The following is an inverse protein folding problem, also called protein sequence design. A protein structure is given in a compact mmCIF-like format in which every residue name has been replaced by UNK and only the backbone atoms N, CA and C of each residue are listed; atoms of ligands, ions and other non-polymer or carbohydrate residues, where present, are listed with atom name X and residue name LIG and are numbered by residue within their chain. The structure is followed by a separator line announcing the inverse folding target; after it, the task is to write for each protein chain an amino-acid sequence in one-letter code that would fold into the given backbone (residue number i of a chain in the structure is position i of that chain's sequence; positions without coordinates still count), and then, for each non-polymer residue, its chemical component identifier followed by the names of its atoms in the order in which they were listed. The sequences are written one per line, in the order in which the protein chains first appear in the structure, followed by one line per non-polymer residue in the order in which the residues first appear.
data_IF_999847746514
#
_entry.id   IF_999847746514
#
_cell.length_a   1.000
_cell.length_b   1.000
_cell.length_c   1.000
_cell.angle_alpha   90.00
_cell.angle_beta   90.00
_cell.angle_gamma   90.00
#
_symmetry.space_group_name_H-M   'P 1'
#
loop_
_entity.id
_entity.type
_entity.pdbx_description
1 polymer ?
#
# COMPACT_ATOMS: atom_id res chain seq x y z
N UNK A 1 -6.19 16.32 37.49
CA UNK A 1 -5.90 15.91 35.89
C UNK A 1 -7.15 14.87 35.24
N UNK A 2 -8.42 15.15 34.84
CA UNK A 2 -9.30 14.57 34.07
C UNK A 2 -8.19 13.45 32.69
N UNK A 3 -7.92 12.53 32.80
CA UNK A 3 -7.33 11.62 31.90
C UNK A 3 -8.45 11.19 31.04
N UNK A 4 -8.97 11.98 30.38
CA UNK A 4 -9.87 11.63 29.04
C UNK A 4 -9.03 10.89 28.29
N UNK A 5 -8.87 9.26 28.32
CA UNK A 5 -8.33 8.20 27.40
C UNK A 5 -9.69 8.71 26.61
N UNK A 6 -9.16 7.89 25.27
CA UNK A 6 -10.54 7.91 24.12
C UNK A 6 -10.82 6.42 24.57
N UNK A 7 -12.27 6.37 24.40
CA UNK A 7 -12.91 5.44 24.33
C UNK A 7 -13.01 4.45 23.32
N UNK A 8 -12.06 3.02 23.79
CA UNK A 8 -12.06 2.26 22.26
C UNK A 8 -13.09 1.78 21.92
N UNK A 9 -12.89 1.06 20.44
CA UNK A 9 -14.19 0.92 19.70
C UNK A 9 -15.51 1.58 19.41
N UNK A 10 -16.18 0.93 19.19
CA UNK A 10 -17.22 1.97 18.83
C UNK A 10 -18.09 2.92 19.40
N UNK A 11 -17.57 3.12 20.89
CA UNK A 11 -17.96 4.25 21.52
C UNK A 11 -16.99 5.43 20.84
N UNK A 12 -15.82 5.23 20.94
CA UNK A 12 -14.85 5.83 20.17
C UNK A 12 -14.91 6.63 19.22
N UNK A 13 -15.66 5.57 18.11
CA UNK A 13 -16.25 6.05 16.86
C UNK A 13 -17.34 7.03 16.30
N UNK A 14 -18.37 6.88 16.86
CA UNK A 14 -19.42 7.45 17.83
C UNK A 14 -19.07 9.14 17.83
N UNK A 15 -17.76 8.56 19.05
CA UNK A 15 -17.61 10.08 19.47
C UNK A 15 -17.23 10.69 18.68
N UNK A 16 -15.87 10.36 17.70
CA UNK A 16 -15.15 11.27 16.53
C UNK A 16 -15.34 11.02 15.60
N UNK A 17 -16.78 10.21 15.27
CA UNK A 17 -17.25 10.21 13.63
C UNK A 17 -17.13 11.77 12.82
N UNK A 18 -17.16 13.05 13.20
CA UNK A 18 -16.72 14.32 12.25
C UNK A 18 -15.51 14.53 12.25
N UNK A 19 -14.90 14.15 12.97
CA UNK A 19 -12.57 14.33 13.15
C UNK A 19 -12.19 12.89 11.89
N UNK A 20 -12.80 12.20 12.59
CA UNK A 20 -11.82 10.88 11.43
C UNK A 20 -12.72 10.86 10.46
N UNK A 21 -13.99 11.39 9.83
CA UNK A 21 -14.45 11.09 8.67
C UNK A 21 -13.06 12.63 8.06
N UNK A 22 -13.35 13.73 8.59
CA UNK A 22 -12.67 14.65 8.12
C UNK A 22 -11.05 14.49 7.85
N UNK A 23 -10.15 13.46 9.05
CA UNK A 23 -9.18 13.10 8.77
C UNK A 23 -8.62 12.17 7.65
N UNK A 24 -9.50 11.28 7.21
CA UNK A 24 -9.74 9.96 6.16
C UNK A 24 -9.68 10.54 5.28
N UNK A 25 -10.49 11.62 4.71
CA UNK A 25 -10.61 11.86 3.35
C UNK A 25 -9.54 13.30 3.20
N UNK A 26 -8.79 13.46 3.81
CA UNK A 26 -7.46 14.85 3.88
C UNK A 26 -6.38 13.27 3.70
N UNK A 27 -6.09 12.42 4.42
CA UNK A 27 -5.46 11.30 4.07
C UNK A 27 -5.52 10.41 2.74
N UNK A 28 -6.86 10.43 2.61
CA UNK A 28 -7.32 9.63 1.18
C UNK A 28 -6.51 10.84 -0.12
N UNK A 29 -7.31 12.15 -0.50
CA UNK A 29 -6.23 12.93 -1.07
C UNK A 29 -5.03 13.08 -1.01
N UNK A 30 -4.27 12.89 0.09
CA UNK A 30 -2.68 12.51 0.57
C UNK A 30 -2.29 11.20 -0.06
N UNK A 31 -2.43 10.44 0.29
CA UNK A 31 -2.55 8.78 -0.25
C UNK A 31 -2.45 9.08 -1.84
N UNK A 32 -3.86 9.26 -2.39
CA UNK A 32 -3.92 8.86 -4.37
C UNK A 32 -2.55 9.51 -4.63
N UNK A 33 -2.16 10.51 -4.51
CA UNK A 33 -0.93 11.04 -5.53
C UNK A 33 0.10 10.26 -4.84
N UNK A 34 0.32 9.65 -4.18
CA UNK A 34 1.61 9.21 -3.09
C UNK A 34 1.69 7.75 -3.61
N UNK A 35 0.90 6.92 -3.20
CA UNK A 35 0.36 5.53 -4.35
C UNK A 35 0.82 5.34 -5.50
N UNK A 36 0.08 6.16 -6.68
CA UNK A 36 0.11 6.60 -7.46
C UNK A 36 2.12 6.73 -8.54
N UNK A 37 2.82 8.03 -7.37
CA UNK A 37 4.22 7.71 -7.79
C UNK A 37 5.09 6.69 -7.09
N UNK A 38 4.67 6.28 -5.83
CA UNK A 38 5.22 5.04 -5.04
C UNK A 38 5.16 3.87 -6.25
N UNK A 39 4.00 3.64 -7.21
CA UNK A 39 4.22 2.84 -8.12
C UNK A 39 4.92 3.02 -9.94
N UNK A 40 4.58 4.15 -10.19
CA UNK A 40 5.39 4.63 -11.32
C UNK A 40 7.29 4.45 -10.49
N UNK A 41 7.89 4.83 -9.83
CA UNK A 41 8.74 4.91 -9.04
C UNK A 41 9.22 3.72 -9.25
N UNK A 42 8.65 2.40 -9.04
CA UNK A 42 8.85 0.66 -9.21
C UNK A 42 9.33 0.30 -10.38
N UNK A 43 8.82 0.70 -11.22
CA UNK A 43 8.61 0.29 -12.73
C UNK A 43 7.13 -1.01 -12.61
N UNK A 44 6.43 -0.43 -12.33
CA UNK A 44 4.84 -0.51 -12.17
C UNK A 44 3.73 -0.31 -12.51
N UNK A 45 2.58 -0.32 -13.51
CA UNK A 45 1.92 0.52 -13.79
C UNK A 45 0.85 1.09 -12.66
N UNK A 46 1.04 2.89 -12.57
CA UNK A 46 -0.11 3.14 -11.46
C UNK A 46 -0.63 2.50 -10.77
N UNK A 47 -1.49 2.33 -11.65
CA UNK A 47 -3.30 1.59 -11.23
C UNK A 47 -2.96 0.57 -10.21
N UNK A 48 -1.75 0.08 -10.38
CA UNK A 48 -1.38 -1.32 -9.12
C UNK A 48 -1.18 -0.35 -8.22
N UNK A 49 -0.60 0.16 -7.68
CA UNK A 49 -0.19 0.74 -6.73
C UNK A 49 -1.57 1.90 -6.13
N UNK A 50 -2.42 2.27 -6.59
CA UNK A 50 -4.25 2.62 -6.10
C UNK A 50 -4.47 1.15 -5.78
N UNK A 51 -4.46 0.32 -6.19
CA UNK A 51 -5.59 -0.94 -5.76
C UNK A 51 -4.76 -1.28 -4.62
N UNK A 52 -3.66 -1.83 -4.24
CA UNK A 52 -2.61 -1.87 -3.27
C UNK A 52 -3.05 -1.37 -2.39
N UNK A 53 -3.36 -0.43 -2.60
CA UNK A 53 -3.45 0.84 -1.02
C UNK A 53 -5.23 1.13 -0.50
N UNK A 54 -6.11 0.14 -1.48
CA UNK A 54 -7.08 0.20 -1.83
C UNK A 54 -7.27 -1.30 -0.76
N UNK A 55 -6.74 -2.33 -1.08
CA UNK A 55 -6.33 -3.70 -0.02
C UNK A 55 -6.30 -4.17 0.61
N UNK A 56 -5.10 -2.91 0.73
CA UNK A 56 -4.09 -3.05 2.19
C UNK A 56 -4.87 -1.73 2.88
N UNK A 57 -5.48 -1.05 2.72
CA UNK A 57 -6.25 -0.06 3.79
C UNK A 57 -7.72 -0.83 4.16
N UNK A 58 -8.05 -1.53 3.19
CA UNK A 58 -9.52 -2.60 3.72
C UNK A 58 -9.46 -3.75 4.47
N UNK A 59 -8.54 -4.18 3.79
CA UNK A 59 -8.13 -5.80 4.50
C UNK A 59 -7.36 -5.65 5.49
N UNK A 60 -6.38 -5.04 6.00
CA UNK A 60 -5.54 -4.99 6.63
C UNK A 60 -5.89 -4.40 7.77
N UNK A 61 -6.70 -3.10 8.08
CA UNK A 61 -7.27 -2.42 8.83
C UNK A 61 -8.27 -3.24 9.41
N UNK A 62 -8.95 -4.27 8.98
CA UNK A 62 -9.44 -5.04 9.96
C UNK A 62 -8.60 -6.18 10.73
N UNK A 63 -7.61 -6.84 10.41
CA UNK A 63 -6.48 -7.63 10.95
C UNK A 63 -6.01 -6.39 11.72
N UNK A 64 -5.45 -5.67 11.61
CA UNK A 64 -4.30 -5.01 12.15
C UNK A 64 -4.61 -4.20 13.68
N UNK A 65 -4.42 -4.02 15.38
CA UNK A 65 -4.48 -3.57 16.31
C UNK A 65 -4.15 -2.32 16.14
N UNK A 66 -4.45 -1.42 15.25
CA UNK A 66 -3.68 0.05 15.22
C UNK A 66 -4.72 0.82 14.72
N UNK A 67 -5.14 1.80 15.84
CA UNK A 67 -6.44 1.95 15.47
C UNK A 67 -5.42 3.80 14.82
N UNK A 68 -4.92 4.15 14.44
CA UNK A 68 -4.06 5.50 13.99
C UNK A 68 -3.46 5.17 12.51
N UNK A 69 -3.24 4.00 12.42
CA UNK A 69 -1.64 3.01 11.19
C UNK A 69 -2.78 3.09 10.18
N UNK A 70 -2.49 3.90 8.96
CA UNK A 70 -2.44 3.85 7.54
C UNK A 70 -1.87 2.84 6.81
N UNK A 71 -2.44 1.59 6.16
CA UNK A 71 -1.64 0.63 5.01
C UNK A 71 -1.78 1.05 3.43
N UNK A 72 -0.65 0.22 3.27
CA UNK A 72 -0.51 0.74 2.30
C UNK A 72 1.28 0.39 1.53
N UNK A 73 1.31 1.04 0.16
CA UNK A 73 2.81 0.92 -0.39
C UNK A 73 3.64 1.58 0.25
N UNK A 74 4.94 1.18 0.72
CA UNK A 74 6.03 1.58 1.75
C UNK A 74 6.85 2.36 0.84
N UNK A 75 7.17 3.74 0.59
CA UNK A 75 8.38 4.04 0.08
C UNK A 75 9.39 3.46 0.03
N UNK A 76 10.28 2.79 1.23
CA UNK A 76 11.12 2.40 1.28
C UNK A 76 11.53 1.29 0.74
N UNK A 77 10.33 0.59 0.02
CA UNK A 77 10.68 -0.25 -0.72
C UNK A 77 11.22 -0.15 -2.00
N UNK A 78 10.62 0.59 -2.58
CA UNK A 78 11.09 1.20 -3.78
C UNK A 78 11.97 0.72 -4.80
N UNK A 79 13.58 1.13 -4.40
CA UNK A 79 14.62 0.73 -4.73
C UNK A 79 14.71 -1.02 -4.98
N UNK A 80 13.71 -1.52 -4.08
CA UNK A 80 13.80 -2.66 -4.29
C UNK A 80 13.16 -3.75 -4.87
N UNK A 81 12.02 -3.16 -5.13
CA UNK A 81 10.81 -3.55 -6.05
C UNK A 81 11.50 -3.11 -7.71
N UNK A 82 12.06 -2.09 -7.93
CA UNK A 82 12.25 -1.22 -8.94
C UNK A 82 13.87 -2.57 -9.42
N UNK A 83 14.74 -2.46 -8.52
CA UNK A 83 15.43 -3.29 -8.63
C UNK A 83 15.20 -5.20 -8.92
N UNK A 84 14.44 -5.48 -8.38
CA UNK A 84 13.75 -6.58 -8.55
C UNK A 84 13.15 -6.64 -10.28
N UNK A 85 12.76 -5.62 -10.31
CA UNK A 85 11.89 -5.97 -11.86
C UNK A 85 12.77 -5.37 -13.09
N UNK A 86 13.84 -4.51 -12.79
CA UNK A 86 15.12 -4.48 -13.37
C UNK A 86 15.71 -5.91 -13.80
N UNK A 87 16.22 -7.20 -12.51
CA UNK A 87 16.67 -7.92 -12.63
C UNK A 87 15.81 -9.36 -13.27
N UNK A 88 14.52 -9.22 -13.12
CA UNK A 88 13.76 -9.88 -13.64
C UNK A 88 13.66 -10.18 -15.39
N UNK A 89 13.31 -8.81 -15.69
CA UNK A 89 13.15 -8.01 -17.12
C UNK A 89 14.57 -8.77 -18.20
N UNK A 90 15.63 -8.75 -17.13
CA UNK A 90 17.15 -9.12 -18.11
C UNK A 90 16.71 -10.96 -18.67
N UNK A 91 15.80 -11.72 -17.77
CA UNK A 91 15.71 -13.09 -18.03
C UNK A 91 13.98 -13.50 -19.11
N UNK A 92 13.78 -12.10 -19.59
CA UNK A 92 12.50 -12.30 -20.71
C UNK A 92 12.75 -12.71 -22.02
N UNK A 93 12.32 -13.58 -22.57
CA UNK A 93 12.33 -14.21 -24.04
C UNK A 93 12.15 -12.92 -25.09
N UNK A 94 13.07 -13.14 -26.09
CA UNK A 94 13.15 -11.64 -26.93
C UNK A 94 12.28 -11.73 -28.24
N UNK A 95 11.32 -12.50 -27.51
CA UNK A 95 9.64 -12.06 -28.28
C UNK A 95 8.67 -11.44 -27.32
N UNK A 96 8.85 -11.05 -25.99
CA UNK A 96 8.31 -10.36 -25.02
C UNK A 96 8.78 -9.02 -24.46
N UNK A 97 8.21 -7.91 -24.60
CA UNK A 97 8.54 -6.91 -23.81
C UNK A 97 9.33 -7.30 -22.17
N UNK A 98 10.28 -7.19 -22.04
CA UNK A 98 11.40 -7.31 -20.67
C UNK A 98 10.23 -6.75 -19.96
N UNK A 99 9.97 -5.27 -19.85
CA UNK A 99 9.65 -3.96 -18.93
C UNK A 99 8.07 -5.47 -18.91
N UNK A 100 7.22 -5.32 -19.25
CA UNK A 100 6.20 -5.93 -19.11
C UNK A 100 6.33 -7.47 -18.22
N UNK A 101 7.35 -8.40 -18.75
CA UNK A 101 7.79 -9.47 -18.04
C UNK A 101 7.83 -9.35 -16.88
N UNK A 102 8.96 -8.27 -16.72
CA UNK A 102 9.82 -8.22 -15.02
C UNK A 102 8.63 -7.59 -13.60
N UNK A 103 7.80 -7.12 -13.83
CA UNK A 103 6.95 -6.65 -13.04
C UNK A 103 5.71 -7.99 -13.08
N UNK A 104 5.22 -8.23 -13.61
CA UNK A 104 4.80 -9.77 -13.63
C UNK A 104 5.47 -10.88 -12.60
N UNK A 105 6.88 -11.13 -12.78
CA UNK A 105 7.58 -12.02 -11.69
C UNK A 105 7.72 -11.54 -10.70
N UNK A 106 8.04 -10.05 -10.61
CA UNK A 106 8.24 -9.14 -9.64
C UNK A 106 6.40 -9.25 -9.05
N UNK A 107 5.40 -9.43 -9.30
CA UNK A 107 4.24 -9.81 -8.38
C UNK A 107 4.46 -11.26 -7.64
N UNK A 108 5.06 -11.59 -8.55
CA UNK A 108 4.83 -13.50 -8.26
C UNK A 108 5.34 -13.51 -6.95
N UNK A 109 6.78 -12.43 -6.88
CA UNK A 109 7.66 -12.53 -5.88
C UNK A 109 7.22 -11.78 -4.40
N UNK A 110 6.76 -11.18 -4.66
CA UNK A 110 5.92 -10.59 -3.49
C UNK A 110 5.01 -10.89 -2.79
N UNK A 111 3.88 -11.66 -3.61
CA UNK A 111 2.99 -12.40 -3.15
C UNK A 111 3.50 -13.89 -2.50
N UNK A 112 4.84 -14.33 -2.63
CA UNK A 112 5.48 -15.50 -1.79
C UNK A 112 6.01 -14.72 -0.82
N UNK A 113 6.18 -13.39 -0.58
CA UNK A 113 7.14 -12.90 0.46
C UNK A 113 5.66 -12.42 1.18
N UNK A 114 4.69 -12.02 0.71
CA UNK A 114 3.49 -11.85 1.48
C UNK A 114 2.98 -13.15 2.33
N UNK A 115 3.20 -14.02 1.54
CA UNK A 115 2.68 -15.46 2.09
C UNK A 115 3.39 -15.86 3.83
N UNK A 116 4.74 -15.51 3.66
CA UNK A 116 5.55 -15.78 4.31
C UNK A 116 5.25 -15.15 5.85
N UNK A 117 5.20 -14.08 5.15
CA UNK A 117 5.25 -12.51 6.47
C UNK A 117 3.97 -12.37 7.80
#
# INVERSE_FOLDING_TARGET
MKTNFPKDGFAGLKQNWSSDMLSGFLVFLLALPLSLGIASASDFPPIYGLITAMVGGVIVSFISGSALTIKGPAAGLIVIVAGSVAEFSKFAPSQVDASQYGWHLALGAVVVAGVLQ
#
